data_IF_724055817905
#
_entry.id   IF_724055817905
#
_cell.length_a   1.000
_cell.length_b   1.000
_cell.length_c   1.000
_cell.angle_alpha   90.00
_cell.angle_beta   90.00
_cell.angle_gamma   90.00
#
_symmetry.space_group_name_H-M   'P 1'
#
loop_
_entity.id
_entity.type
_entity.pdbx_description
1 polymer ?
#
# COMPACT_ATOMS: atom_id res chain seq x y z
N UNK A 1 7.93 -9.81 12.85
CA UNK A 1 6.68 -11.07 13.16
C UNK A 1 7.41 -12.18 12.36
N UNK A 2 7.24 -13.29 12.89
CA UNK A 2 7.36 -14.33 11.86
C UNK A 2 6.42 -14.03 10.50
N UNK A 3 7.39 -14.34 9.36
CA UNK A 3 6.49 -13.97 8.33
C UNK A 3 6.41 -15.88 7.51
N UNK A 4 4.61 -15.54 8.31
CA UNK A 4 3.74 -16.89 8.12
C UNK A 4 4.05 -17.73 6.55
N UNK A 5 4.36 -16.49 5.71
CA UNK A 5 4.50 -17.38 3.95
C UNK A 5 5.69 -18.07 3.81
N UNK A 6 6.71 -18.15 4.50
CA UNK A 6 7.83 -18.60 4.65
C UNK A 6 7.33 -20.13 4.60
N UNK A 7 6.02 -20.32 5.58
CA UNK A 7 5.92 -21.93 5.71
C UNK A 7 5.33 -22.73 5.01
N UNK A 8 4.72 -22.06 3.93
CA UNK A 8 3.55 -22.00 3.41
C UNK A 8 4.21 -22.57 1.57
N UNK A 9 3.41 -23.45 1.22
CA UNK A 9 3.79 -22.67 -0.71
C UNK A 9 2.83 -21.71 -1.44
N UNK A 10 3.57 -21.40 -2.31
CA UNK A 10 3.06 -19.98 -3.00
C UNK A 10 1.95 -20.45 -3.34
N UNK A 11 1.50 -21.24 -3.90
CA UNK A 11 -0.30 -21.43 -3.92
C UNK A 11 -0.66 -21.59 -2.54
N UNK A 12 -0.52 -21.65 -1.58
CA UNK A 12 -1.46 -21.73 -0.50
C UNK A 12 -1.07 -20.25 0.24
N UNK A 13 0.13 -19.47 0.02
CA UNK A 13 0.11 -18.03 0.51
C UNK A 13 -1.04 -17.22 -0.68
N UNK A 14 -0.77 -17.72 -1.81
CA UNK A 14 -1.80 -16.32 -2.13
C UNK A 14 -3.09 -17.23 -2.11
N UNK A 15 -3.53 -18.28 -1.45
CA UNK A 15 -5.00 -18.65 -1.28
C UNK A 15 -5.34 -17.56 -0.28
N UNK A 16 -4.09 -17.79 0.95
CA UNK A 16 -4.56 -16.94 1.82
C UNK A 16 -4.87 -15.50 2.28
N UNK A 17 -3.59 -15.06 0.76
CA UNK A 17 -4.49 -13.72 0.88
C UNK A 17 -5.30 -13.63 -0.17
N UNK A 18 -5.66 -14.19 -0.91
CA UNK A 18 -7.06 -14.14 -1.32
C UNK A 18 -8.46 -14.61 -1.07
N UNK A 19 -7.82 -15.08 0.30
CA UNK A 19 -9.35 -14.85 1.32
C UNK A 19 -9.71 -14.13 1.90
N UNK A 20 -8.77 -12.99 2.33
CA UNK A 20 -8.85 -12.10 3.06
C UNK A 20 -9.88 -11.44 2.60
N UNK A 21 -10.16 -11.32 1.11
CA UNK A 21 -12.10 -10.35 0.97
C UNK A 21 -12.80 -10.95 1.18
N UNK A 22 -13.23 -12.32 1.08
CA UNK A 22 -14.18 -13.21 1.40
C UNK A 22 -14.29 -13.02 2.80
N UNK A 23 -13.39 -13.25 3.64
CA UNK A 23 -13.37 -13.46 5.20
C UNK A 23 -13.96 -11.55 5.55
N UNK A 24 -13.38 -10.61 4.98
CA UNK A 24 -13.70 -9.02 5.19
C UNK A 24 -15.41 -9.03 4.50
N UNK A 25 -15.55 -9.82 3.35
CA UNK A 25 -16.79 -9.79 2.95
C UNK A 25 -18.14 -10.38 4.07
N UNK A 26 -17.67 -11.51 4.65
CA UNK A 26 -18.61 -12.08 5.73
C UNK A 26 -18.50 -11.36 6.91
N UNK A 27 -17.29 -10.76 7.20
CA UNK A 27 -17.54 -10.14 8.61
C UNK A 27 -18.03 -8.64 8.59
N UNK A 28 -18.29 -8.19 7.15
CA UNK A 28 -19.04 -6.89 6.63
C UNK A 28 -20.63 -7.03 7.19
N UNK A 29 -20.97 -8.27 6.30
CA UNK A 29 -22.10 -8.87 6.38
C UNK A 29 -22.54 -9.11 7.69
N UNK A 30 -22.01 -10.26 8.98
CA UNK A 30 -21.90 -10.03 9.77
C UNK A 30 -22.36 -8.92 10.77
N UNK A 31 -21.67 -8.13 10.73
CA UNK A 31 -21.83 -6.78 11.56
C UNK A 31 -22.64 -5.89 10.79
N UNK A 32 -23.15 -6.06 9.90
CA UNK A 32 -24.55 -5.42 9.38
C UNK A 32 -23.65 -4.06 8.59
N UNK A 33 -22.50 -3.41 8.14
CA UNK A 33 -22.18 -2.43 7.22
C UNK A 33 -22.74 -2.16 6.00
N UNK A 34 -22.87 -1.19 5.91
CA UNK A 34 -23.57 -0.66 4.37
C UNK A 34 -23.24 -1.28 3.24
N UNK A 35 -24.24 -1.96 2.31
CA UNK A 35 -24.05 -2.11 1.61
C UNK A 35 -22.80 -1.58 0.86
N UNK A 36 -22.61 -0.26 0.47
CA UNK A 36 -21.60 0.48 -0.22
C UNK A 36 -20.18 -0.37 0.38
N UNK A 37 -19.61 -0.41 1.56
CA UNK A 37 -18.60 -0.38 2.28
C UNK A 37 -18.73 -2.16 2.12
N UNK A 38 -19.34 -3.22 2.29
CA UNK A 38 -18.97 -4.61 1.85
C UNK A 38 -18.61 -4.41 0.40
N UNK A 39 -19.90 -3.57 -0.40
CA UNK A 39 -19.37 -3.65 -1.73
C UNK A 39 -17.57 -3.70 -2.37
N UNK A 40 -17.09 -2.07 -1.74
CA UNK A 40 -15.94 -1.99 -1.57
C UNK A 40 -14.83 -2.90 -0.99
N UNK A 41 -15.14 -3.56 -0.09
CA UNK A 41 -14.54 -5.11 0.56
C UNK A 41 -14.13 -5.76 -0.94
N UNK A 42 -15.57 -6.00 -1.16
CA UNK A 42 -15.16 -7.15 -1.90
C UNK A 42 -14.70 -7.01 -3.46
N UNK A 43 -14.65 -5.70 -4.04
CA UNK A 43 -14.03 -5.11 -5.30
C UNK A 43 -12.61 -4.46 -5.20
N UNK A 44 -12.34 -3.74 -4.20
CA UNK A 44 -10.64 -3.25 -4.41
C UNK A 44 -9.91 -3.70 -4.88
N UNK A 45 -9.32 -5.29 -4.86
CA UNK A 45 -8.90 -5.80 -5.60
C UNK A 45 -9.12 -6.38 -7.19
N UNK A 46 -10.36 -5.92 -7.00
CA UNK A 46 -10.73 -6.58 -8.60
C UNK A 46 -10.84 -8.35 -8.79
N UNK A 47 -10.23 -8.54 -9.93
CA UNK A 47 -9.51 -9.97 -10.44
C UNK A 47 -8.31 -9.48 -10.70
N UNK A 48 -7.94 -8.89 -9.76
CA UNK A 48 -5.62 -8.76 -10.28
C UNK A 48 -5.11 -9.88 -10.03
N UNK A 49 -4.20 -10.45 -10.38
CA UNK A 49 -2.91 -10.89 -9.91
C UNK A 49 -2.38 -11.20 -8.70
N UNK A 50 -2.68 -12.32 -7.95
CA UNK A 50 -1.07 -12.29 -7.01
C UNK A 50 -0.27 -12.44 -7.36
N UNK A 51 0.82 -11.43 -7.79
CA UNK A 51 1.70 -11.96 -9.11
C UNK A 51 3.16 -12.30 -8.24
N UNK A 52 3.11 -11.95 -7.10
CA UNK A 52 4.38 -12.73 -6.48
C UNK A 52 4.80 -13.83 -6.82
N UNK A 53 3.73 -14.40 -5.86
CA UNK A 53 3.31 -15.93 -5.54
C UNK A 53 2.91 -16.83 -7.05
N UNK A 54 2.40 -16.32 -8.15
CA UNK A 54 2.30 -16.91 -9.05
C UNK A 54 3.70 -16.71 -9.57
N UNK A 55 4.13 -16.15 -9.58
CA UNK A 55 6.20 -15.73 -10.54
C UNK A 55 6.82 -17.00 -10.28
N UNK A 56 6.50 -16.86 -8.20
CA UNK A 56 7.43 -18.05 -7.44
C UNK A 56 6.78 -19.41 -7.91
N UNK A 57 5.47 -19.54 -7.84
CA UNK A 57 5.16 -21.19 -8.27
C UNK A 57 5.71 -21.20 -9.50
N UNK A 58 5.61 -20.88 -10.32
CA UNK A 58 6.09 -20.62 -11.97
C UNK A 58 7.56 -20.91 -12.47
N UNK A 59 8.00 -20.11 -11.10
CA UNK A 59 9.33 -20.26 -11.43
C UNK A 59 9.92 -22.30 -11.03
N UNK A 60 9.04 -22.50 -10.14
CA UNK A 60 9.33 -23.96 -9.25
C UNK A 60 8.76 -25.14 -10.35
N UNK A 61 7.82 -24.93 -10.70
CA UNK A 61 6.83 -25.50 -11.80
C UNK A 61 7.31 -25.49 -13.12
N UNK A 62 7.71 -24.43 -13.70
CA UNK A 62 7.27 -24.04 -15.10
C UNK A 62 5.98 -23.58 -15.79
N UNK A 63 6.34 -22.30 -16.19
CA UNK A 63 4.80 -21.23 -16.19
C UNK A 63 3.97 -22.16 -17.35
N UNK A 64 3.98 -22.65 -18.30
CA UNK A 64 2.63 -23.63 -18.81
C UNK A 64 2.35 -24.52 -17.64
N UNK A 65 2.44 -24.67 -16.94
CA UNK A 65 2.04 -26.12 -15.75
C UNK A 65 1.55 -24.91 -14.78
N UNK A 66 1.55 -24.10 -14.62
CA UNK A 66 0.59 -23.06 -13.36
C UNK A 66 -0.32 -22.03 -14.07
N UNK A 67 -1.60 -22.35 -13.66
CA UNK A 67 -2.95 -22.26 -14.18
C UNK A 67 -3.08 -20.39 -13.33
N UNK A 68 -2.93 -19.38 -14.04
CA UNK A 68 -3.05 -18.02 -13.32
C UNK A 68 -4.13 -18.31 -12.70
N UNK A 69 -5.04 -18.60 -13.15
CA UNK A 69 -6.42 -18.55 -12.21
C UNK A 69 -6.56 -18.75 -11.07
N UNK A 70 -5.81 -20.09 -10.50
CA UNK A 70 -5.72 -19.83 -8.99
C UNK A 70 -4.69 -18.89 -8.14
N UNK A 71 -4.45 -17.76 -8.96
CA UNK A 71 -3.55 -16.44 -8.12
C UNK A 71 -3.99 -15.49 -8.77
N UNK A 72 -5.63 -15.74 -9.00
CA UNK A 72 -5.93 -14.27 -9.41
C UNK A 72 -7.02 -14.14 -8.19
N UNK A 73 -7.59 -12.90 -7.75
CA UNK A 73 -9.07 -12.53 -6.61
C UNK A 73 -10.00 -12.53 -7.56
N UNK A 74 -11.21 -13.44 -6.84
CA UNK A 74 -12.79 -13.74 -7.47
C UNK A 74 -13.56 -12.76 -8.10
N UNK A 75 -12.80 -11.37 -7.32
CA UNK A 75 -13.69 -10.45 -8.04
C UNK A 75 -15.13 -10.05 -7.42
N UNK A 76 -16.12 -9.34 -7.92
CA UNK A 76 -16.09 -8.67 -9.14
C UNK A 76 -14.87 -7.55 -9.44
N UNK A 77 -14.40 -7.05 -10.52
CA UNK A 77 -14.10 -5.75 -11.13
C UNK A 77 -14.61 -4.74 -10.23
N UNK A 78 -14.06 -3.81 -9.77
CA UNK A 78 -14.67 -2.29 -9.59
C UNK A 78 -16.10 -2.29 -10.74
N UNK A 79 -17.05 -2.31 -9.27
CA UNK A 79 -18.56 -1.38 -10.40
C UNK A 79 -18.68 -0.07 -9.97
N UNK A 80 -17.97 0.84 -9.29
CA UNK A 80 -18.07 1.68 -9.17
C UNK A 80 -16.47 2.68 -8.92
N UNK A 81 -16.70 4.31 -9.53
CA UNK A 81 -15.57 5.40 -9.76
C UNK A 81 -15.37 4.90 -8.04
N UNK A 82 -15.52 4.83 -7.06
CA UNK A 82 -15.55 5.10 -5.43
C UNK A 82 -14.41 3.63 -5.78
N UNK A 83 -15.16 2.66 -5.88
CA UNK A 83 -14.17 1.21 -6.18
C UNK A 83 -12.92 1.15 -6.33
N UNK A 84 -13.40 1.59 -7.88
CA UNK A 84 -11.43 1.74 -8.15
C UNK A 84 -10.61 2.69 -7.64
N UNK A 85 -11.07 3.88 -7.55
CA UNK A 85 -10.55 5.15 -6.86
C UNK A 85 -9.28 3.88 -5.43
N UNK A 86 -10.16 3.51 -4.70
CA UNK A 86 -9.64 2.23 -3.73
C UNK A 86 -8.81 1.52 -4.31
N UNK A 87 -8.97 0.90 -4.77
CA UNK A 87 -7.92 -0.25 -5.01
C UNK A 87 -6.78 0.70 -6.19
N UNK A 88 -7.42 1.88 -6.77
CA UNK A 88 -5.48 2.66 -7.15
C UNK A 88 -4.62 2.87 -5.73
N UNK A 89 -5.73 3.65 -5.00
CA UNK A 89 -4.90 3.91 -3.77
C UNK A 89 -4.37 2.75 -2.83
N UNK A 90 -4.79 1.56 -2.85
CA UNK A 90 -4.14 0.59 -1.92
C UNK A 90 -3.34 0.07 -2.76
N UNK A 91 -3.51 -0.25 -4.16
CA UNK A 91 -1.80 -0.79 -4.80
C UNK A 91 -0.72 -0.06 -4.42
N UNK A 92 -1.05 1.50 -4.75
CA UNK A 92 -0.59 2.75 -5.00
C UNK A 92 0.45 2.97 -3.34
N UNK A 93 -0.48 2.71 -2.05
CA UNK A 93 0.11 3.00 -0.97
C UNK A 93 1.09 1.74 -0.34
N UNK A 94 0.85 0.61 -1.17
CA UNK A 94 1.34 -0.98 -0.80
C UNK A 94 2.58 -0.29 -1.30
N UNK A 95 2.89 -0.23 -2.79
CA UNK A 95 3.98 0.10 -3.73
C UNK A 95 5.07 1.15 -3.27
N UNK A 96 4.36 2.19 -2.57
CA UNK A 96 5.13 3.56 -2.20
C UNK A 96 5.74 2.84 -0.93
N UNK A 97 5.23 1.74 -0.04
CA UNK A 97 6.02 1.43 1.06
C UNK A 97 7.52 1.18 1.07
N UNK A 98 8.04 0.84 -0.15
CA UNK A 98 9.18 0.12 -0.74
C UNK A 98 10.07 0.97 -1.46
N UNK A 99 9.63 1.94 -1.25
CA UNK A 99 10.46 3.53 -1.92
C UNK A 99 11.73 3.50 -0.93
N UNK A 100 12.75 3.99 -1.32
CA UNK A 100 14.06 4.61 -0.11
C UNK A 100 13.82 5.89 -0.15
N UNK A 101 13.39 6.65 -1.51
CA UNK A 101 13.19 8.18 -1.73
C UNK A 101 12.23 8.59 -2.41
N UNK A 102 11.49 9.54 -2.06
CA UNK A 102 10.41 9.87 -2.88
C UNK A 102 10.62 11.42 -2.80
N UNK A 103 9.87 11.34 -4.64
CA UNK A 103 10.17 12.58 -5.69
C UNK A 103 8.72 12.47 -5.99
N UNK A 104 8.41 13.95 -6.43
CA UNK A 104 7.04 14.07 -7.38
C UNK A 104 7.40 12.64 -8.84
N UNK A 105 8.32 13.05 -9.33
CA UNK A 105 9.01 12.69 -10.53
C UNK A 105 9.06 11.17 -10.23
N UNK A 106 9.18 10.46 -8.91
CA UNK A 106 9.05 9.15 -8.89
C UNK A 106 7.73 8.57 -8.19
N UNK A 107 7.24 8.84 -7.64
CA UNK A 107 5.79 8.99 -7.48
C UNK A 107 4.95 9.10 -8.77
N UNK A 108 5.16 9.97 -9.46
CA UNK A 108 4.40 10.09 -10.73
C UNK A 108 4.76 8.88 -11.74
N UNK A 109 5.76 8.26 -11.51
CA UNK A 109 6.07 7.41 -12.65
C UNK A 109 5.66 5.92 -11.57
N UNK A 110 5.01 5.75 -10.45
CA UNK A 110 5.10 4.60 -9.85
C UNK A 110 3.55 4.49 -9.91
N UNK A 111 2.80 5.78 -9.92
CA UNK A 111 1.19 5.91 -9.53
C UNK A 111 0.95 5.57 -11.26
N UNK A 112 1.55 6.07 -12.30
CA UNK A 112 1.07 6.07 -13.74
C UNK A 112 1.38 4.31 -14.31
N UNK A 113 2.43 3.69 -13.74
CA UNK A 113 2.72 2.25 -13.92
C UNK A 113 1.24 1.37 -13.42
N UNK A 114 1.23 1.69 -12.17
CA UNK A 114 0.44 1.23 -11.27
C UNK A 114 -1.09 1.02 -12.12
N UNK A 115 -1.51 2.24 -12.37
CA UNK A 115 -2.94 2.61 -13.18
C UNK A 115 -3.12 2.52 -14.53
N UNK A 116 -1.50 1.82 -15.33
CA UNK A 116 -1.78 1.24 -16.59
C UNK A 116 -1.79 0.08 -16.61
N UNK A 117 -0.71 -0.83 -15.49
CA UNK A 117 -0.97 -2.64 -15.18
C UNK A 117 -2.64 -2.82 -14.82
N UNK A 118 -3.38 -2.09 -14.09
CA UNK A 118 -4.72 -1.95 -13.83
C UNK A 118 -5.72 -1.93 -15.32
N UNK A 119 -5.40 -0.74 -16.27
CA UNK A 119 -6.09 -0.56 -17.15
C UNK A 119 -5.91 -2.13 -18.34
N UNK A 120 -4.68 -2.46 -18.21
CA UNK A 120 -4.35 -3.30 -19.40
C UNK A 120 -4.60 -4.65 -18.96
N UNK A 121 -4.74 -5.21 -17.57
CA UNK A 121 -5.71 -6.85 -17.10
C UNK A 121 -7.03 -6.04 -17.12
N UNK A 122 -8.03 -4.85 -17.88
CA UNK A 122 -9.49 -5.02 -17.64
C UNK A 122 -10.15 -3.97 -16.70
N UNK A 123 -9.10 -3.86 -15.15
CA UNK A 123 -9.81 -4.20 -14.06
C UNK A 123 -10.84 -2.43 -14.03
N UNK A 124 -10.83 -1.86 -14.89
CA UNK A 124 -12.04 -0.32 -14.98
C UNK A 124 -13.00 -0.66 -16.04
N UNK A 125 -12.81 -2.15 -16.80
CA UNK A 125 -14.06 -2.04 -17.87
C UNK A 125 -15.41 -1.93 -17.11
N UNK A 126 -15.85 -2.73 -16.06
CA UNK A 126 -17.33 -2.62 -15.06
C UNK A 126 -17.73 -1.07 -14.31
N UNK A 127 -16.59 -0.15 -14.40
CA UNK A 127 -16.64 1.14 -13.98
C UNK A 127 -16.96 2.31 -14.44
N UNK A 128 -17.36 3.19 -14.87
CA UNK A 128 -17.93 4.30 -15.11
C UNK A 128 -16.44 5.77 -15.13
N UNK A 129 -15.31 4.89 -14.73
CA UNK A 129 -14.25 6.34 -14.30
C UNK A 129 -13.76 6.01 -15.94
N UNK A 130 -13.66 7.86 -16.17
CA UNK A 130 -13.56 8.43 -17.32
C UNK A 130 -12.01 8.94 -16.83
N UNK A 131 -11.19 8.81 -18.25
CA UNK A 131 -9.56 9.24 -18.59
C UNK A 131 -9.16 10.81 -18.19
N UNK A 132 -10.36 11.38 -17.47
CA UNK A 132 -10.27 12.77 -17.01
C UNK A 132 -10.10 12.91 -15.71
N UNK A 133 -11.21 12.18 -15.21
CA UNK A 133 -11.03 11.45 -13.76
C UNK A 133 -9.81 10.72 -13.43
N UNK A 134 -9.26 10.02 -14.00
CA UNK A 134 -8.45 9.16 -13.89
C UNK A 134 -6.80 10.20 -13.89
N UNK A 135 -7.01 10.96 -14.51
CA UNK A 135 -5.94 12.17 -14.37
C UNK A 135 -5.89 13.35 -12.96
N UNK A 136 -7.48 13.24 -12.46
CA UNK A 136 -7.68 13.97 -11.20
C UNK A 136 -7.18 12.82 -9.72
N UNK A 137 -7.36 11.58 -10.18
CA UNK A 137 -7.07 10.42 -8.90
C UNK A 137 -5.48 11.13 -9.15
N UNK A 138 -4.88 10.34 -10.01
CA UNK A 138 -3.40 10.44 -10.30
C UNK A 138 -2.60 11.28 -9.09
N UNK A 139 -2.85 12.84 -9.67
CA UNK A 139 -2.58 14.21 -9.17
C UNK A 139 -2.81 13.96 -7.45
N UNK A 140 -4.14 13.62 -7.22
CA UNK A 140 -4.46 13.55 -5.81
C UNK A 140 -3.94 13.05 -5.07
N UNK A 141 -3.85 11.48 -5.30
CA UNK A 141 -2.55 10.10 -4.99
C UNK A 141 -1.25 10.70 -4.71
N UNK A 142 -1.00 11.36 -5.97
CA UNK A 142 1.19 11.59 -5.76
C UNK A 142 1.16 13.09 -4.82
N UNK A 143 0.05 13.62 -4.72
CA UNK A 143 -0.25 15.28 -3.60
C UNK A 143 -0.26 14.63 -2.28
N UNK A 144 -1.13 13.61 -2.20
CA UNK A 144 -1.51 13.13 -0.96
C UNK A 144 -0.03 12.42 -0.50
N UNK A 145 0.68 11.52 -0.94
CA UNK A 145 1.76 10.62 -0.59
C UNK A 145 2.75 11.60 -0.48
N UNK A 146 3.37 12.49 -0.77
CA UNK A 146 3.90 13.76 -0.77
C UNK A 146 4.05 14.41 0.86
N UNK A 147 3.05 14.62 1.19
CA UNK A 147 2.54 14.82 2.39
C UNK A 147 2.96 14.11 3.54
N UNK A 148 2.74 12.84 2.79
CA UNK A 148 2.17 12.00 3.83
C UNK A 148 4.08 11.79 4.16
N UNK A 149 4.71 10.77 3.08
CA UNK A 149 5.91 10.48 2.73
C UNK A 149 7.22 11.59 3.37
N UNK A 150 7.13 13.21 3.25
CA UNK A 150 7.93 14.07 4.06
C UNK A 150 7.27 14.36 5.12
N UNK A 151 6.91 13.92 6.14
CA UNK A 151 6.52 14.54 6.99
C UNK A 151 6.86 13.65 8.33
N UNK A 152 7.96 12.67 8.20
CA UNK A 152 9.25 12.37 9.21
C UNK A 152 10.40 13.33 8.87
N UNK A 153 9.98 14.24 9.39
CA UNK A 153 11.11 15.23 9.64
C UNK A 153 12.05 14.73 10.77
N UNK A 154 13.07 14.25 10.48
CA UNK A 154 13.84 13.90 11.48
C UNK A 154 14.17 15.19 12.30
N UNK A 155 13.90 15.02 13.55
CA UNK A 155 14.40 16.42 14.16
C UNK A 155 15.85 16.42 14.42
N UNK A 156 16.49 17.36 14.43
CA UNK A 156 17.94 16.88 14.60
C UNK A 156 17.91 16.71 15.92
N UNK A 157 18.53 15.77 16.50
CA UNK A 157 19.28 15.64 17.52
C UNK A 157 20.27 16.91 18.22
N UNK A 158 19.60 17.59 19.63
CA UNK A 158 20.01 17.88 19.85
C UNK A 158 21.41 17.77 20.28
N UNK A 159 22.40 18.56 19.81
CA UNK A 159 23.91 18.31 20.11
C UNK A 159 23.75 18.73 21.64
N UNK A 160 24.22 18.14 22.32
CA UNK A 160 24.17 18.30 24.36
C UNK A 160 26.03 19.36 24.20
N UNK A 161 25.79 20.73 23.83
CA UNK A 161 26.39 21.63 24.00
C UNK A 161 27.28 21.23 25.42
N UNK A 162 28.12 20.49 26.02
CA UNK A 162 28.95 20.49 27.47
C UNK A 162 29.37 21.88 27.79
N UNK A 163 28.75 22.88 28.16
CA UNK A 163 29.19 23.94 28.83
C UNK A 163 29.62 23.47 30.53
N UNK A 164 31.43 23.69 29.48
CA UNK A 164 32.70 23.55 30.61
C UNK A 164 31.93 25.18 31.68
N UNK A 165 31.64 25.19 32.40
CA UNK A 165 31.34 26.37 33.61
C UNK A 165 32.50 26.18 34.14
N UNK A 166 33.52 27.03 34.27
CA UNK A 166 34.77 27.13 35.20
C UNK A 166 33.91 27.64 36.42
N UNK A 167 34.48 27.34 37.60
CA UNK A 167 33.49 27.59 38.46
C UNK A 167 34.67 28.59 39.66
N UNK A 168 34.35 29.94 39.55
CA UNK A 168 34.63 30.72 40.22
C UNK A 168 33.63 31.37 40.78
N UNK A 169 33.70 30.74 42.09
CA UNK A 169 32.90 31.59 43.12
C UNK A 169 33.68 31.43 44.41
N UNK A 170 34.41 32.41 44.77
CA UNK A 170 35.28 31.63 45.91
C UNK A 170 35.85 33.24 46.35
N UNK A 171 35.31 34.57 46.14
CA UNK A 171 35.32 35.55 46.96
C UNK A 171 34.88 35.56 47.92
N UNK A 172 36.13 35.08 48.98
CA UNK A 172 36.47 36.35 50.37
C UNK A 172 35.00 37.04 51.32
N UNK A 173 34.39 36.63 52.06
CA UNK A 173 34.50 37.04 53.47
C UNK A 173 33.58 36.44 54.49
N UNK A 174 33.73 35.72 55.43
CA UNK A 174 33.13 36.01 56.54
C UNK A 174 34.24 34.89 57.79
N UNK A 175 34.93 36.35 58.84
CA UNK A 175 35.42 36.24 59.71
C UNK A 175 36.51 37.39 60.03
N UNK A 176 36.26 38.37 60.50
CA UNK A 176 36.32 38.00 62.35
C UNK A 176 36.83 36.78 63.09
#
# INVERSE_FOLDING_TARGET
>A
GINIHQLLTPLESAQVIISHVIEGEMLGKKYRLPKKIIDVIKQHHGTTLVYYFYRKESELKGIELVDRNNFRYLGPKPQTKEAAIIMIADSVEAASRSLEKTSEKVLGALVSKIVKEKADDGQFDDCSLTFEELKIVKRSIIKTLMLTMHTRIKYPEKREEKQNIYLEAYCLDKNV
#
